data_IF_400501102528
#
_entry.id   IF_400501102528
#
_cell.length_a   1.000
_cell.length_b   1.000
_cell.length_c   1.000
_cell.angle_alpha   90.00
_cell.angle_beta   90.00
_cell.angle_gamma   90.00
#
_symmetry.space_group_name_H-M   'P 1'
#
loop_
_entity.id
_entity.type
_entity.pdbx_description
1 polymer ?
#
# COMPACT_ATOMS: atom_id res chain seq x y z
N UNK A 1 -7.95 29.54 73.47
CA UNK A 1 -8.77 28.13 73.06
C UNK A 1 -7.92 28.85 71.49
N UNK A 2 -7.37 27.60 71.05
CA UNK A 2 -6.04 27.65 69.85
C UNK A 2 -7.52 26.69 68.79
N UNK A 3 -7.95 27.83 68.07
CA UNK A 3 -9.00 26.81 67.17
C UNK A 3 -7.93 25.77 66.04
N UNK A 4 -8.03 24.64 66.23
CA UNK A 4 -7.49 24.02 64.85
C UNK A 4 -8.56 24.08 63.98
N UNK A 5 -8.02 24.47 62.69
CA UNK A 5 -8.74 24.48 61.36
C UNK A 5 -8.52 23.14 60.48
N UNK A 6 -9.63 22.57 60.21
CA UNK A 6 -9.68 21.17 59.54
C UNK A 6 -9.86 21.76 57.92
N UNK A 7 -8.62 21.58 57.21
CA UNK A 7 -8.22 22.43 56.00
C UNK A 7 -9.58 21.61 54.87
N UNK A 8 -9.77 20.16 55.21
CA UNK A 8 -10.88 20.00 54.13
C UNK A 8 -11.71 18.79 54.99
N UNK A 9 -13.02 18.45 54.77
CA UNK A 9 -13.62 17.72 55.07
C UNK A 9 -13.78 16.32 54.80
N UNK A 10 -13.58 16.19 53.48
CA UNK A 10 -13.54 15.52 52.58
C UNK A 10 -12.63 16.09 51.08
N UNK A 11 -12.07 14.95 50.38
CA UNK A 11 -12.12 15.14 48.94
C UNK A 11 -12.86 14.24 48.36
N UNK A 12 -13.81 14.25 47.18
CA UNK A 12 -14.51 13.30 46.33
C UNK A 12 -14.21 13.51 45.26
N UNK A 13 -13.30 12.08 44.91
CA UNK A 13 -13.16 12.21 43.33
C UNK A 13 -14.57 11.04 42.28
N UNK A 14 -14.39 11.84 41.72
CA UNK A 14 -15.72 11.38 40.35
C UNK A 14 -15.53 10.85 39.26
N UNK A 15 -15.67 10.26 38.56
CA UNK A 15 -15.66 9.82 36.91
C UNK A 15 -15.49 10.49 36.04
N UNK A 16 -15.03 10.23 34.89
CA UNK A 16 -15.09 11.14 33.77
C UNK A 16 -16.47 11.71 33.22
N UNK A 17 -17.71 11.22 33.82
CA UNK A 17 -18.98 11.86 33.62
C UNK A 17 -19.28 12.99 34.46
N UNK A 18 -18.93 12.97 35.40
CA UNK A 18 -18.95 14.18 36.72
C UNK A 18 -19.74 13.65 37.75
N UNK A 19 -20.45 12.30 37.93
CA UNK A 19 -21.63 12.79 38.56
C UNK A 19 -21.31 11.21 39.42
N UNK A 20 -20.61 10.23 39.16
CA UNK A 20 -20.13 8.60 39.65
C UNK A 20 -19.41 9.52 40.78
N UNK A 21 -19.40 8.75 42.03
CA UNK A 21 -18.49 8.90 43.17
C UNK A 21 -17.70 7.72 43.09
N UNK A 22 -16.25 7.76 42.58
CA UNK A 22 -15.49 6.88 42.89
C UNK A 22 -14.74 6.41 44.10
N UNK A 23 -14.25 7.54 44.70
CA UNK A 23 -13.53 7.91 45.96
C UNK A 23 -13.68 8.66 46.85
N UNK A 24 -13.92 8.93 48.33
CA UNK A 24 -14.14 9.61 49.08
C UNK A 24 -12.65 9.68 49.90
N UNK A 25 -11.98 10.86 50.17
CA UNK A 25 -10.89 10.86 51.01
C UNK A 25 -10.94 11.95 52.22
N UNK A 26 -10.89 11.59 53.40
CA UNK A 26 -11.24 12.23 54.54
C UNK A 26 -9.68 12.86 55.12
N UNK A 27 -10.05 14.22 55.50
CA UNK A 27 -8.86 14.81 56.55
C UNK A 27 -9.43 14.59 57.72
N UNK A 28 -9.47 13.90 58.67
CA UNK A 28 -10.43 13.61 60.05
C UNK A 28 -9.33 14.02 60.79
N UNK A 29 -7.82 13.97 60.58
CA UNK A 29 -7.03 14.97 61.54
C UNK A 29 -6.09 15.90 60.85
N UNK A 30 -5.80 16.66 62.05
CA UNK A 30 -4.51 18.08 61.51
C UNK A 30 -3.89 17.82 60.81
N UNK A 31 -3.15 16.43 61.47
CA UNK A 31 -1.75 15.88 60.83
C UNK A 31 -1.72 15.49 59.59
N UNK A 32 -3.25 14.82 58.78
CA UNK A 32 -3.23 14.22 57.42
C UNK A 32 -2.67 14.93 56.32
N UNK A 33 -2.17 13.66 55.33
CA UNK A 33 -1.32 14.38 54.00
C UNK A 33 -1.92 13.85 52.85
N UNK A 34 -2.35 14.77 51.96
CA UNK A 34 -2.91 14.32 50.41
C UNK A 34 -1.48 13.88 49.89
N UNK A 35 -1.40 12.35 49.49
CA UNK A 35 -0.19 12.10 48.61
C UNK A 35 -1.14 11.65 47.27
N UNK A 36 -0.88 12.37 45.89
CA UNK A 36 -1.10 12.25 45.36
C UNK A 36 -0.29 11.61 43.97
N UNK A 37 -0.54 10.16 43.76
CA UNK A 37 1.00 9.67 43.06
C UNK A 37 0.17 9.73 41.38
N UNK A 38 0.92 10.15 40.17
CA UNK A 38 0.73 10.16 39.47
C UNK A 38 0.81 8.59 37.98
N UNK A 39 -0.11 8.49 37.75
CA UNK A 39 0.00 6.83 36.41
C UNK A 39 0.94 7.54 35.42
N UNK A 40 1.20 6.86 34.51
CA UNK A 40 2.33 6.82 33.16
C UNK A 40 1.09 7.76 32.36
N UNK A 41 2.02 8.63 31.55
CA UNK A 41 1.46 9.66 30.86
C UNK A 41 0.84 11.07 31.33
N UNK A 42 0.83 11.05 32.92
CA UNK A 42 0.80 12.26 33.39
C UNK A 42 1.44 13.05 33.98
N UNK A 43 2.45 14.28 33.90
CA UNK A 43 3.08 15.13 34.89
C UNK A 43 2.60 16.18 35.46
N UNK A 44 2.96 16.31 36.62
CA UNK A 44 3.11 17.56 37.95
C UNK A 44 3.62 18.05 37.71
N UNK A 45 3.53 19.57 37.14
CA UNK A 45 4.40 20.62 36.49
C UNK A 45 3.78 22.19 37.34
N UNK A 46 4.49 23.11 37.71
CA UNK A 46 4.35 24.27 38.05
C UNK A 46 4.15 24.16 39.12
N UNK A 47 4.54 23.26 40.01
CA UNK A 47 4.92 23.60 41.66
C UNK A 47 5.20 24.70 42.18
N UNK A 48 4.08 25.43 42.85
CA UNK A 48 3.99 26.70 43.97
C UNK A 48 3.58 26.39 45.29
N UNK A 49 4.64 26.87 46.49
CA UNK A 49 4.40 26.42 47.66
C UNK A 49 3.71 27.76 47.97
N UNK A 50 3.83 28.82 47.49
CA UNK A 50 3.70 30.17 47.70
C UNK A 50 1.81 30.05 47.50
N UNK A 51 1.51 29.20 46.06
CA UNK A 51 0.06 29.46 45.89
C UNK A 51 -0.38 28.28 45.93
N UNK A 52 -0.14 27.45 47.17
CA UNK A 52 -0.25 25.56 46.84
C UNK A 52 -1.05 25.48 45.43
N UNK A 53 -0.40 25.40 44.38
CA UNK A 53 -0.71 24.88 43.53
C UNK A 53 -0.14 24.63 42.35
N UNK A 54 -0.33 23.25 41.85
CA UNK A 54 0.32 22.83 40.68
C UNK A 54 -0.06 22.32 39.23
N UNK A 55 0.16 22.28 38.32
CA UNK A 55 -0.21 21.34 37.12
C UNK A 55 -1.00 19.92 36.88
N UNK A 56 -1.60 19.45 36.02
CA UNK A 56 -1.14 18.02 35.93
C UNK A 56 -2.02 18.41 33.94
N UNK A 57 -0.44 17.97 33.50
CA UNK A 57 -0.07 17.79 32.04
C UNK A 57 -0.54 16.56 31.69
N UNK A 58 -0.99 16.33 30.51
CA UNK A 58 -1.47 14.98 29.87
C UNK A 58 -1.18 15.66 28.54
N UNK A 59 -0.31 15.52 27.48
CA UNK A 59 -0.17 15.40 26.04
C UNK A 59 0.22 14.22 25.62
N UNK A 60 0.42 13.78 23.97
CA UNK A 60 0.96 13.00 23.58
C UNK A 60 1.21 13.46 22.64
N UNK A 61 2.50 12.99 21.75
CA UNK A 61 3.31 13.58 20.60
C UNK A 61 3.31 12.91 19.70
N UNK A 62 2.87 12.99 18.32
CA UNK A 62 2.52 11.73 17.36
C UNK A 62 3.81 12.32 16.37
N UNK A 63 5.07 11.67 16.25
CA UNK A 63 6.04 12.47 15.33
C UNK A 63 6.40 10.86 14.44
N UNK A 64 7.20 10.65 13.41
CA UNK A 64 8.23 9.97 13.00
C UNK A 64 9.55 10.53 12.95
N UNK A 65 10.39 10.15 13.70
CA UNK A 65 11.95 10.73 13.71
C UNK A 65 12.55 10.25 12.98
N UNK A 66 13.86 11.23 12.89
CA UNK A 66 14.39 11.43 12.11
C UNK A 66 15.38 10.09 11.79
N UNK A 67 15.69 9.81 10.85
CA UNK A 67 16.62 8.42 9.96
C UNK A 67 15.81 6.85 10.38
N UNK A 68 14.27 6.86 10.49
CA UNK A 68 13.42 5.85 11.11
C UNK A 68 12.02 5.97 9.91
N UNK A 69 11.26 4.93 10.02
CA UNK A 69 9.96 4.50 9.50
C UNK A 69 9.19 4.78 10.59
N UNK A 70 9.55 4.35 11.33
CA UNK A 70 8.67 4.24 12.89
C UNK A 70 7.64 5.48 13.39
N UNK A 71 6.54 4.76 13.55
CA UNK A 71 5.51 6.19 14.04
C UNK A 71 5.39 5.73 15.20
N UNK A 72 5.60 7.03 15.97
CA UNK A 72 6.16 7.51 17.55
C UNK A 72 5.41 8.12 18.29
N UNK A 73 4.66 7.31 19.37
CA UNK A 73 3.77 8.00 20.13
C UNK A 73 4.74 8.23 21.79
N UNK A 74 4.87 9.87 22.19
CA UNK A 74 5.68 10.40 22.87
C UNK A 74 4.58 10.77 23.88
N UNK A 75 4.79 10.49 25.37
CA UNK A 75 3.92 11.35 26.08
C UNK A 75 4.50 12.25 26.86
N UNK A 76 3.78 13.44 27.53
CA UNK A 76 4.90 14.49 28.26
C UNK A 76 5.60 14.13 29.49
N UNK A 77 5.75 12.48 29.78
CA UNK A 77 7.09 12.31 30.66
C UNK A 77 8.33 11.95 29.63
N UNK A 78 8.33 12.20 28.40
CA UNK A 78 9.20 11.28 27.43
C UNK A 78 9.02 10.07 26.56
N UNK A 79 8.15 9.09 27.45
CA UNK A 79 8.22 7.85 27.23
C UNK A 79 7.88 7.63 25.68
N UNK A 80 8.47 6.98 24.91
CA UNK A 80 7.94 6.45 23.57
C UNK A 80 7.34 5.35 23.31
N UNK A 81 6.91 5.66 22.22
CA UNK A 81 5.75 3.92 22.06
C UNK A 81 6.25 3.75 20.76
N UNK A 82 6.95 3.08 20.22
CA UNK A 82 7.52 3.40 18.14
C UNK A 82 6.88 1.97 17.59
N UNK A 83 6.04 2.10 16.50
CA UNK A 83 5.29 0.93 15.69
C UNK A 83 6.63 1.11 14.65
N UNK A 84 7.24 0.01 14.79
CA UNK A 84 8.19 0.41 13.06
C UNK A 84 7.43 -0.17 12.03
N UNK A 85 7.26 0.39 11.19
CA UNK A 85 7.03 0.24 9.87
C UNK A 85 7.68 -0.46 8.58
N UNK A 86 7.56 -1.66 8.44
CA UNK A 86 8.74 -2.77 7.88
C UNK A 86 7.93 -2.76 6.07
N UNK A 87 8.97 -2.26 5.31
CA UNK A 87 8.57 -2.56 3.93
C UNK A 87 9.09 -3.43 3.40
N UNK A 88 7.56 -4.07 2.17
CA UNK A 88 7.70 -5.48 1.87
C UNK A 88 8.73 -5.25 0.98
N UNK A 89 8.52 -6.11 -0.06
CA UNK A 89 9.32 -6.37 -1.35
C UNK A 89 9.29 -5.10 -2.41
N UNK A 90 8.20 -5.02 -2.43
CA UNK A 90 7.86 -3.68 -3.97
C UNK A 90 6.98 -2.43 -2.85
N UNK A 91 7.27 -2.43 -1.49
CA UNK A 91 6.79 -0.80 -1.46
C UNK A 91 8.52 -0.70 -0.54
N UNK A 92 8.72 1.05 -0.63
CA UNK A 92 9.64 1.93 -0.12
C UNK A 92 8.75 2.28 0.88
N UNK A 93 9.27 2.78 2.18
CA UNK A 93 8.78 3.89 3.59
C UNK A 93 9.67 4.65 3.75
N UNK A 94 9.64 5.73 3.24
CA UNK A 94 10.69 7.11 3.54
C UNK A 94 10.00 8.08 3.86
N UNK A 95 11.16 8.48 5.34
CA UNK A 95 10.64 9.82 5.84
C UNK A 95 11.52 10.81 4.99
N UNK A 96 10.28 11.76 4.38
CA UNK A 96 11.02 12.74 3.74
C UNK A 96 11.49 14.55 4.39
N UNK A 97 10.66 14.49 5.63
CA UNK A 97 10.41 15.57 6.25
C UNK A 97 10.29 15.90 7.91
N UNK A 98 10.22 16.36 8.18
CA UNK A 98 9.51 16.09 9.95
C UNK A 98 8.08 15.94 9.62
N UNK A 99 6.95 16.43 8.89
CA UNK A 99 5.39 16.07 8.57
C UNK A 99 5.27 14.98 8.18
N UNK A 100 6.21 14.71 6.83
CA UNK A 100 5.89 13.87 6.34
C UNK A 100 6.21 12.15 5.94
N UNK A 101 5.96 11.24 6.15
CA UNK A 101 5.98 9.69 5.59
C UNK A 101 5.45 9.70 4.66
N UNK A 102 6.66 9.32 3.09
CA UNK A 102 5.95 8.43 2.25
C UNK A 102 5.76 7.01 2.36
N UNK A 103 5.12 6.89 1.91
CA UNK A 103 4.66 5.01 1.24
C UNK A 103 4.43 5.03 0.07
N UNK A 104 5.06 4.60 -0.89
CA UNK A 104 5.10 4.61 -2.22
C UNK A 104 5.50 2.83 -2.75
N UNK A 105 4.72 2.71 -3.80
CA UNK A 105 5.56 1.15 -4.59
C UNK A 105 6.48 1.50 -5.32
N UNK A 106 7.45 0.54 -5.28
CA UNK A 106 9.17 0.63 -5.61
C UNK A 106 8.45 0.70 -7.35
N UNK A 107 8.62 1.51 -8.29
CA UNK A 107 8.59 1.58 -9.45
C UNK A 107 7.62 1.83 -10.17
N UNK A 108 7.33 2.29 -11.17
CA UNK A 108 6.53 2.32 -12.73
C UNK A 108 5.49 1.73 -13.17
N UNK A 109 5.44 0.89 -12.65
CA UNK A 109 4.06 -0.19 -12.93
C UNK A 109 2.85 0.27 -12.02
N UNK A 110 1.79 -0.26 -12.31
CA UNK A 110 0.55 0.04 -11.85
C UNK A 110 0.83 -1.78 -10.88
N UNK A 111 1.00 -1.60 -9.77
CA UNK A 111 0.46 -2.61 -8.91
C UNK A 111 -0.43 -2.98 -8.50
N UNK A 112 -1.34 -4.32 -8.36
CA UNK A 112 -2.41 -4.69 -7.98
C UNK A 112 -2.72 -6.30 -7.09
N UNK A 113 -3.35 -5.83 -6.32
CA UNK A 113 -3.61 -7.12 -5.75
C UNK A 113 -4.40 -8.32 -6.21
N UNK A 114 -3.86 -9.12 -6.06
CA UNK A 114 -4.51 -10.44 -6.36
C UNK A 114 -5.78 -11.38 -5.47
N UNK A 115 -6.95 -11.43 -6.24
CA UNK A 115 -8.04 -12.06 -5.54
C UNK A 115 -7.56 -13.50 -5.58
N UNK A 116 -7.31 -13.97 -6.94
CA UNK A 116 -7.39 -15.49 -7.37
C UNK A 116 -6.48 -15.46 -8.29
N UNK A 117 -6.33 -17.05 -8.30
CA UNK A 117 -5.83 -17.51 -9.62
C UNK A 117 -6.06 -18.85 -9.87
N UNK A 118 -6.65 -19.37 -11.31
CA UNK A 118 -7.05 -20.38 -11.72
C UNK A 118 -5.91 -20.87 -12.11
N UNK A 119 -6.03 -22.72 -11.23
CA UNK A 119 -5.05 -23.73 -11.80
C UNK A 119 -5.37 -24.80 -12.82
N UNK A 120 -5.84 -24.18 -13.99
CA UNK A 120 -6.10 -24.05 -15.34
C UNK A 120 -4.82 -23.88 -16.16
N UNK A 121 -5.20 -23.83 -17.65
CA UNK A 121 -4.29 -23.55 -18.88
C UNK A 121 -5.50 -22.79 -19.82
N UNK A 122 -5.48 -21.57 -20.14
CA UNK A 122 -4.32 -20.63 -19.16
C UNK A 122 -4.66 -20.41 -17.63
N UNK A 123 -3.68 -20.17 -17.11
CA UNK A 123 -3.52 -19.57 -15.77
C UNK A 123 -4.40 -18.31 -15.85
N UNK A 124 -5.65 -18.09 -15.26
CA UNK A 124 -6.22 -16.79 -15.47
C UNK A 124 -5.95 -15.91 -13.82
N UNK A 125 -5.10 -14.58 -13.73
CA UNK A 125 -5.77 -14.01 -12.66
C UNK A 125 -6.51 -12.89 -12.47
N UNK A 126 -7.53 -12.94 -11.02
CA UNK A 126 -8.03 -12.09 -10.53
C UNK A 126 -7.52 -11.13 -9.81
N UNK A 127 -8.10 -9.81 -10.13
CA UNK A 127 -7.40 -8.84 -9.13
C UNK A 127 -8.39 -8.07 -8.66
N UNK A 128 -8.44 -7.32 -7.35
CA UNK A 128 -8.78 -7.05 -6.02
C UNK A 128 -10.14 -5.81 -6.56
N UNK A 129 -9.17 -5.10 -7.50
CA UNK A 129 -9.50 -3.63 -8.00
C UNK A 129 -9.57 -3.66 -9.57
N UNK A 130 -9.93 -2.93 -10.34
CA UNK A 130 -10.00 -2.94 -11.37
C UNK A 130 -8.59 -2.53 -11.73
N UNK A 131 -7.62 -3.13 -13.00
CA UNK A 131 -6.04 -2.95 -12.87
C UNK A 131 -5.58 -1.99 -13.64
N UNK A 132 -6.82 -1.75 -15.25
CA UNK A 132 -6.30 -0.91 -15.67
C UNK A 132 -5.20 -1.32 -16.82
N UNK A 133 -4.49 -2.82 -16.49
CA UNK A 133 -3.44 -2.90 -17.38
C UNK A 133 -3.83 -2.72 -18.62
N UNK A 134 -2.43 -2.87 -19.77
CA UNK A 134 -2.42 -2.95 -21.21
C UNK A 134 -2.30 -4.44 -21.52
N UNK A 135 -3.03 -5.26 -22.72
CA UNK A 135 -2.93 -6.18 -23.47
C UNK A 135 -1.86 -6.26 -23.51
N UNK A 136 -0.82 -7.32 -23.80
CA UNK A 136 0.44 -7.83 -24.29
C UNK A 136 1.36 -7.47 -23.16
N UNK A 137 0.82 -6.41 -22.55
CA UNK A 137 2.38 -6.04 -21.45
C UNK A 137 2.84 -6.83 -20.52
N UNK A 138 4.09 -6.89 -20.23
CA UNK A 138 4.64 -8.30 -19.54
C UNK A 138 4.28 -7.59 -18.17
N UNK A 139 3.55 -8.93 -17.35
CA UNK A 139 3.42 -8.47 -16.41
C UNK A 139 4.19 -9.60 -15.24
N UNK A 140 4.78 -9.14 -13.80
CA UNK A 140 5.62 -10.01 -12.68
C UNK A 140 4.00 -10.43 -12.07
N UNK A 141 4.62 -11.59 -11.29
CA UNK A 141 3.60 -11.79 -10.37
C UNK A 141 4.89 -12.30 -8.80
N UNK A 142 4.32 -11.63 -7.95
CA UNK A 142 5.40 -11.69 -6.53
C UNK A 142 3.97 -12.05 -5.18
N UNK A 143 4.87 -12.74 -4.47
CA UNK A 143 4.17 -12.90 -3.12
C UNK A 143 2.92 -13.85 -2.89
N UNK A 144 2.91 -14.75 -3.92
CA UNK A 144 1.15 -15.14 -3.99
C UNK A 144 1.58 -16.60 -3.15
N UNK A 145 0.92 -16.95 -1.95
CA UNK A 145 0.64 -18.23 -1.34
C UNK A 145 -0.33 -19.39 -2.39
N UNK A 146 0.07 -20.73 -1.64
CA UNK A 146 0.21 -21.87 -2.69
C UNK A 146 0.41 -22.09 -3.86
N UNK A 147 -0.11 -20.91 -5.04
CA UNK A 147 0.27 -21.02 -6.46
C UNK A 147 1.82 -20.15 -6.59
N UNK A 148 2.62 -20.70 -5.56
CA UNK A 148 4.40 -19.80 -5.38
C UNK A 148 5.06 -20.17 -7.03
N UNK A 149 4.78 -20.86 -7.72
CA UNK A 149 5.97 -21.31 -8.85
C UNK A 149 5.66 -20.07 -9.54
N UNK A 150 4.84 -19.15 -9.56
CA UNK A 150 4.43 -17.87 -10.30
C UNK A 150 5.68 -16.52 -9.76
N UNK A 151 6.11 -17.33 -7.95
CA UNK A 151 6.23 -15.26 -7.86
C UNK A 151 7.63 -15.78 -8.13
N UNK A 152 7.91 -14.41 -8.44
CA UNK A 152 9.33 -13.61 -9.12
C UNK A 152 9.34 -14.44 -10.81
N UNK A 153 8.63 -14.86 -11.32
CA UNK A 153 8.48 -14.74 -12.76
C UNK A 153 7.92 -13.87 -13.45
N UNK A 154 8.05 -13.10 -15.05
CA UNK A 154 7.32 -12.30 -15.80
C UNK A 154 7.01 -13.09 -16.56
N UNK A 155 5.63 -12.79 -16.75
CA UNK A 155 4.44 -13.47 -18.23
C UNK A 155 3.79 -12.05 -19.01
N UNK A 156 3.68 -12.56 -19.88
CA UNK A 156 2.84 -11.47 -21.08
C UNK A 156 1.20 -11.77 -20.53
N UNK A 157 0.49 -10.49 -20.60
CA UNK A 157 -1.13 -10.75 -20.27
C UNK A 157 -1.64 -10.65 -21.45
N UNK A 158 -2.89 -11.53 -21.46
CA UNK A 158 -4.40 -11.76 -22.19
C UNK A 158 -5.14 -10.97 -21.63
N UNK A 159 -5.58 -9.52 -21.82
CA UNK A 159 -6.65 -8.80 -21.05
C UNK A 159 -8.10 -9.41 -21.58
N UNK A 160 -8.80 -9.37 -20.39
CA UNK A 160 -10.40 -10.37 -20.75
C UNK A 160 -11.24 -9.06 -19.89
N UNK A 161 -10.75 -8.49 -18.66
CA UNK A 161 -11.83 -7.37 -18.89
C UNK A 161 -11.05 -6.69 -17.55
N UNK A 162 -11.68 -5.88 -17.03
CA UNK A 162 -11.26 -4.70 -16.03
C UNK A 162 -10.11 -5.18 -14.83
N UNK A 163 -10.79 -6.62 -14.29
CA UNK A 163 -10.02 -7.19 -13.42
C UNK A 163 -9.49 -8.37 -13.22
N UNK A 164 -9.41 -9.09 -14.64
CA UNK A 164 -9.37 -10.70 -15.15
C UNK A 164 -8.49 -10.65 -16.40
N UNK A 165 -7.25 -11.23 -16.35
CA UNK A 165 -6.73 -11.61 -17.55
C UNK A 165 -5.72 -12.99 -17.48
N UNK A 166 -5.12 -13.83 -18.50
CA UNK A 166 -4.57 -14.66 -18.80
C UNK A 166 -3.35 -14.51 -18.74
N UNK A 167 -2.54 -15.74 -18.07
CA UNK A 167 -1.21 -15.62 -18.25
C UNK A 167 -0.57 -16.56 -19.58
N UNK A 168 0.71 -15.99 -20.29
CA UNK A 168 1.43 -15.99 -21.60
C UNK A 168 2.36 -16.33 -21.61
N UNK A 169 3.46 -17.09 -21.52
CA UNK A 169 4.86 -17.31 -21.55
C UNK A 169 5.63 -16.49 -22.90
N UNK A 170 4.72 -16.09 -23.66
CA UNK A 170 5.01 -15.08 -24.91
C UNK A 170 4.97 -13.76 -25.18
N UNK A 171 5.64 -12.64 -25.79
CA UNK A 171 4.95 -11.55 -26.25
C UNK A 171 3.77 -11.76 -26.91
N UNK A 172 4.03 -12.74 -27.85
CA UNK A 172 2.58 -12.78 -28.76
C UNK A 172 1.44 -13.63 -28.29
N UNK A 173 1.28 -13.74 -27.07
CA UNK A 173 -0.07 -14.23 -26.46
C UNK A 173 -0.12 -15.65 -27.35
N UNK A 174 1.07 -16.45 -27.48
CA UNK A 174 0.61 -17.77 -28.24
C UNK A 174 0.78 -19.06 -27.42
N UNK A 175 1.20 -18.77 -26.43
CA UNK A 175 1.54 -19.94 -25.72
C UNK A 175 1.19 -19.47 -24.40
N UNK A 176 -0.04 -20.19 -24.03
CA UNK A 176 -0.49 -19.70 -22.53
C UNK A 176 0.10 -20.71 -21.65
N UNK A 177 -0.28 -20.04 -20.15
CA UNK A 177 0.98 -20.53 -18.96
C UNK A 177 -0.40 -21.63 -18.37
N UNK A 178 0.18 -23.46 -18.82
CA UNK A 178 -0.45 -24.26 -18.13
C UNK A 178 -0.30 -24.25 -16.51
N UNK A 179 -1.08 -23.85 -15.65
CA UNK A 179 -1.07 -23.97 -13.98
C UNK A 179 -1.57 -25.16 -13.72
N UNK A 180 -2.20 -25.88 -14.73
CA UNK A 180 -2.77 -27.58 -13.66
C UNK A 180 -1.92 -28.31 -12.88
N UNK A 181 -0.26 -28.03 -13.23
CA UNK A 181 0.34 -28.66 -12.41
C UNK A 181 0.90 -28.02 -11.64
N UNK A 182 0.60 -26.74 -10.86
CA UNK A 182 1.16 -26.33 -9.84
C UNK A 182 0.12 -26.46 -8.76
N UNK A 183 0.66 -25.80 -7.59
CA UNK A 183 -0.59 -26.10 -5.79
C UNK A 183 -1.59 -25.37 -6.35
N UNK A 184 -2.47 -25.08 -5.60
CA UNK A 184 -3.80 -24.66 -5.79
C UNK A 184 -3.33 -22.97 -4.76
N UNK A 185 -4.05 -22.01 -6.13
CA UNK A 185 -4.06 -21.04 -5.07
C UNK A 185 -4.59 -20.32 -3.92
N UNK A 186 -4.17 -20.19 -2.75
CA UNK A 186 -4.49 -19.84 -1.22
C UNK A 186 -4.73 -18.44 -1.03
N UNK A 187 -4.03 -17.59 -1.16
CA UNK A 187 -4.13 -16.27 -0.94
C UNK A 187 -2.99 -15.42 -1.08
N UNK A 188 -3.05 -13.92 -1.06
CA UNK A 188 -1.73 -13.29 -1.45
C UNK A 188 -2.24 -13.06 -2.38
N UNK A 189 -0.51 -12.27 -3.14
CA UNK A 189 -0.12 -11.94 -4.50
C UNK A 189 -0.17 -10.36 -5.15
N UNK A 190 0.59 -10.06 -5.51
CA UNK A 190 0.66 -8.60 -6.31
C UNK A 190 1.01 -9.55 -7.91
N UNK A 191 0.21 -8.65 -8.80
CA UNK A 191 0.75 -8.16 -10.30
C UNK A 191 1.24 -6.85 -10.36
N UNK A 192 2.11 -6.68 -11.31
CA UNK A 192 2.74 -5.67 -11.51
C UNK A 192 3.27 -5.62 -12.76
N UNK A 193 2.62 -4.54 -13.31
CA UNK A 193 2.39 -4.08 -14.91
C UNK A 193 3.29 -2.58 -14.79
N UNK A 194 4.15 -2.14 -16.44
CA UNK A 194 4.06 -0.99 -16.29
C UNK A 194 2.74 -0.19 -17.38
N UNK A 195 2.32 0.93 -17.33
CA UNK A 195 1.25 1.55 -17.59
C UNK A 195 1.70 2.13 -19.53
N UNK A 196 1.56 0.97 -19.97
CA UNK A 196 1.23 0.99 -21.84
C UNK A 196 2.06 0.44 -22.17
N UNK A 197 2.77 -0.73 -21.65
CA UNK A 197 4.08 -1.23 -22.34
C UNK A 197 3.64 -2.56 -23.54
N UNK A 198 2.72 -1.91 -24.81
CA UNK A 198 2.85 -2.39 -26.03
C UNK A 198 1.73 -1.68 -26.78
N UNK A 199 2.71 -0.88 -27.58
CA UNK A 199 1.82 -0.07 -28.45
C UNK A 199 2.17 -0.95 -30.17
N UNK A 200 0.65 -1.31 -30.95
CA UNK A 200 0.96 -1.48 -31.95
C UNK A 200 2.17 -0.80 -32.69
N UNK A 201 2.98 -1.61 -33.51
CA UNK A 201 3.56 -1.12 -34.22
C UNK A 201 3.04 -0.28 -35.74
N UNK A 202 1.41 -0.92 -35.97
CA UNK A 202 1.34 0.00 -35.88
C UNK A 202 -0.28 0.34 -36.13
N UNK A 203 -1.42 0.84 -36.26
CA UNK A 203 -2.70 0.84 -35.58
C UNK A 203 -3.66 0.39 -37.03
N UNK A 204 -3.55 1.33 -38.20
CA UNK A 204 -4.45 1.44 -39.29
C UNK A 204 -3.31 2.11 -40.21
N UNK A 205 -3.70 1.15 -41.87
CA UNK A 205 -3.28 1.65 -42.52
C UNK A 205 -4.70 1.93 -43.73
N UNK A 206 -4.91 2.97 -43.73
CA UNK A 206 -6.38 3.14 -44.68
C UNK A 206 -5.55 3.40 -46.31
N UNK A 207 -6.31 3.39 -47.49
CA UNK A 207 -5.98 3.89 -48.59
C UNK A 207 -7.51 3.36 -49.19
N UNK A 208 -7.77 5.15 -49.67
CA UNK A 208 -9.07 5.83 -50.17
C UNK A 208 -9.83 4.63 -51.24
N UNK A 209 -10.98 4.43 -50.76
CA UNK A 209 -11.69 3.40 -51.86
C UNK A 209 -11.69 1.85 -50.94
N UNK A 210 -10.49 1.56 -50.07
CA UNK A 210 -10.41 0.19 -49.47
C UNK A 210 -10.75 0.22 -48.70
N UNK A 211 -10.78 -1.34 -48.01
CA UNK A 211 -11.15 -1.52 -46.67
C UNK A 211 -9.96 -1.46 -46.07
N UNK A 212 -9.89 -0.99 -44.45
CA UNK A 212 -8.42 -0.75 -43.58
C UNK A 212 -7.60 -2.09 -43.29
N UNK A 213 -6.61 -1.82 -43.47
CA UNK A 213 -5.48 -2.74 -42.65
C UNK A 213 -5.75 -1.94 -41.73
N UNK A 214 -6.30 -2.66 -40.63
CA UNK A 214 -6.33 -2.77 -38.84
C UNK A 214 -5.35 -3.71 -38.23
N UNK A 215 -4.30 -3.40 -37.27
CA UNK A 215 -4.07 -4.16 -36.38
C UNK A 215 -5.03 -4.46 -35.24
N UNK A 216 -5.16 -5.61 -35.20
CA UNK A 216 -6.05 -6.45 -34.97
C UNK A 216 -5.57 -7.03 -33.20
N UNK A 217 -4.27 -7.29 -33.34
CA UNK A 217 -3.19 -7.47 -32.05
C UNK A 217 -2.35 -7.18 -32.56
N UNK A 218 -1.19 -6.85 -30.90
CA UNK A 218 0.38 -6.19 -30.87
C UNK A 218 1.25 -7.23 -31.89
N UNK A 219 1.18 -8.51 -32.55
CA UNK A 219 1.79 -8.93 -32.89
C UNK A 219 1.14 -9.26 -34.20
N UNK A 220 -0.09 -8.74 -35.07
CA UNK A 220 0.14 -8.54 -36.22
C UNK A 220 1.04 -7.94 -37.16
N UNK A 221 0.92 -8.70 -38.71
CA UNK A 221 1.49 -8.85 -39.27
C UNK A 221 1.35 -8.00 -40.53
N UNK A 222 1.98 -6.69 -40.87
CA UNK A 222 1.73 -6.09 -42.17
C UNK A 222 2.34 -6.61 -42.99
N UNK A 223 1.41 -7.84 -43.90
CA UNK A 223 1.49 -8.23 -44.95
C UNK A 223 0.99 -7.86 -46.76
N UNK A 224 2.20 -7.01 -46.60
CA UNK A 224 2.38 -5.89 -48.22
C UNK A 224 1.99 -7.76 -49.63
N UNK A 225 1.22 -7.22 -50.56
CA UNK A 225 1.15 -8.10 -51.88
C UNK A 225 1.04 -6.95 -52.81
N UNK A 226 2.17 -7.81 -53.87
CA UNK A 226 2.57 -7.17 -55.34
C UNK A 226 1.18 -7.59 -55.93
N UNK A 227 0.89 -6.28 -56.64
CA UNK A 227 -0.63 -6.35 -57.35
C UNK A 227 0.45 -5.88 -58.98
N UNK A 228 -0.46 -6.71 -60.07
CA UNK A 228 -0.52 -6.38 -61.28
C UNK A 228 -0.01 -4.61 -61.73
N UNK A 229 1.55 -4.65 -62.26
CA UNK A 229 2.60 -3.31 -61.95
C UNK A 229 2.88 -2.98 -61.04
N UNK A 230 2.95 -3.85 -60.15
CA UNK A 230 3.38 -3.64 -58.57
C UNK A 230 4.43 -4.42 -58.52
N UNK A 231 5.53 -4.26 -58.53
CA UNK A 231 6.56 -5.25 -58.04
C UNK A 231 7.11 -4.90 -56.32
N UNK A 232 6.91 -5.48 -55.54
CA UNK A 232 7.14 -5.50 -54.36
C UNK A 232 8.46 -6.80 -53.71
N UNK A 233 9.63 -6.08 -53.47
CA UNK A 233 10.77 -6.74 -53.02
C UNK A 233 11.31 -5.96 -51.67
N UNK A 234 11.93 -6.75 -51.01
CA UNK A 234 12.32 -6.82 -49.57
C UNK A 234 13.37 -6.68 -49.24
N UNK A 235 14.46 -5.88 -48.46
CA UNK A 235 16.04 -6.00 -47.80
C UNK A 235 16.09 -5.78 -46.81
N UNK A 236 16.12 -7.11 -46.33
CA UNK A 236 16.49 -7.04 -44.36
C UNK A 236 17.62 -6.56 -44.09
N UNK A 237 18.23 -6.43 -45.18
CA UNK A 237 20.02 -6.14 -45.04
C UNK A 237 20.21 -4.80 -44.76
N UNK A 238 19.19 -3.73 -45.23
CA UNK A 238 19.09 -2.38 -45.45
C UNK A 238 17.59 -1.68 -45.28
N UNK A 239 16.36 -2.58 -44.35
CA UNK A 239 15.95 -2.77 -43.71
C UNK A 239 14.31 -1.93 -44.74
N UNK A 240 14.65 -1.95 -46.07
CA UNK A 240 13.61 -1.69 -46.90
C UNK A 240 13.08 -2.30 -47.89
N UNK A 241 11.86 -1.64 -48.32
CA UNK A 241 10.97 -1.87 -49.02
C UNK A 241 10.88 -1.58 -50.50
N UNK A 242 10.52 -1.90 -51.44
CA UNK A 242 10.90 -1.14 -52.90
C UNK A 242 9.78 -2.01 -53.70
#
# INVERSE_FOLDING_TARGET
MTAFYDFFRFIKLYSTDGTTLEATLEGDSVTDSLNISRGNGVAFTGANASTDSFKIDVDYDLTVPVSTTSIRLSDVNSNNKDIALVAGGNMTIVRDSANQLTISALIGGVSKSISGITQANPARVTTTNAHNFTEGTPVTIVDVVGMTNLNGNEYFMNVIDGNNFDLYTDDLLSTTLDSTGFPAYVSGGVATADYGGAKQAFKTIRVAGQTDVVADTIADLLTLVGGTGIDITTNAGTDTVT
#
